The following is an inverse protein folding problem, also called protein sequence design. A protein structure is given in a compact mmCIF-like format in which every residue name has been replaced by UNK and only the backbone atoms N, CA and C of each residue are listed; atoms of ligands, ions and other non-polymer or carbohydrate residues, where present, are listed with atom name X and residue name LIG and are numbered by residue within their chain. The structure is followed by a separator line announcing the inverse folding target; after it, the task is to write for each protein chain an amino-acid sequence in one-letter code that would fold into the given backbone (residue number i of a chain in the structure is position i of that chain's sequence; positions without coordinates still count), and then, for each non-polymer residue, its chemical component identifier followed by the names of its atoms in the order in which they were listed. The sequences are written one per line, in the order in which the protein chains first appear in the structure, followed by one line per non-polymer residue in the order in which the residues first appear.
data_IF_855739416501
#
_entry.id   IF_855739416501
#
_cell.length_a   1.000
_cell.length_b   1.000
_cell.length_c   1.000
_cell.angle_alpha   90.00
_cell.angle_beta   90.00
_cell.angle_gamma   90.00
#
_symmetry.space_group_name_H-M   'P 1'
#
loop_
_entity.id
_entity.type
_entity.pdbx_description
1 polymer ?
#
# COMPACT_ATOMS: atom_id res chain seq x y z
N UNK A 1 17.95 -27.88 5.51
CA UNK A 1 18.18 -26.90 6.35
C UNK A 1 17.37 -25.47 5.36
N UNK A 2 16.50 -25.07 5.65
CA UNK A 2 15.89 -23.62 5.79
C UNK A 2 14.30 -23.40 6.32
N UNK A 3 14.26 -23.01 7.30
CA UNK A 3 13.10 -22.28 8.26
C UNK A 3 12.84 -20.87 7.06
N UNK A 4 11.83 -20.77 6.32
CA UNK A 4 11.94 -19.69 5.14
C UNK A 4 10.84 -19.22 5.14
N UNK A 5 9.92 -19.39 6.45
CA UNK A 5 9.10 -18.12 6.39
C UNK A 5 9.23 -17.66 7.86
N UNK A 6 9.39 -16.05 7.59
CA UNK A 6 9.91 -15.57 8.82
C UNK A 6 8.15 -15.17 9.20
N UNK A 7 7.53 -15.79 9.99
CA UNK A 7 6.39 -15.64 10.73
C UNK A 7 6.38 -14.25 10.62
N UNK A 8 4.92 -13.91 9.55
CA UNK A 8 4.22 -12.82 8.84
C UNK A 8 3.71 -12.14 10.56
N UNK A 9 4.44 -11.78 11.06
CA UNK A 9 4.01 -10.50 12.65
C UNK A 9 4.02 -9.61 11.97
N UNK A 10 2.84 -8.89 12.35
CA UNK A 10 2.54 -7.54 12.75
C UNK A 10 3.71 -6.94 12.93
N UNK A 11 4.29 -5.58 12.21
CA UNK A 11 5.71 -5.00 12.45
C UNK A 11 5.73 -3.79 13.11
N UNK A 12 4.10 -3.66 14.01
CA UNK A 12 3.68 -2.70 14.68
C UNK A 12 4.22 -2.55 16.64
N UNK A 13 4.24 -1.43 16.88
CA UNK A 13 4.49 -1.27 18.10
C UNK A 13 3.29 -0.05 18.81
N UNK A 14 2.37 -1.11 19.40
CA UNK A 14 1.15 0.06 19.94
C UNK A 14 0.29 0.66 19.03
N UNK A 15 0.15 -0.01 17.93
CA UNK A 15 -0.50 0.44 16.40
C UNK A 15 0.20 1.63 15.95
N UNK A 16 1.64 1.76 16.05
CA UNK A 16 2.31 2.78 15.45
C UNK A 16 3.97 1.88 14.66
N UNK A 17 4.12 2.37 13.69
CA UNK A 17 5.35 2.37 12.83
C UNK A 17 6.66 2.22 13.27
N UNK A 18 7.47 2.55 14.32
CA UNK A 18 8.98 3.20 14.52
C UNK A 18 9.64 3.13 13.55
N UNK A 19 9.57 2.30 12.79
CA UNK A 19 11.07 2.38 11.36
C UNK A 19 11.10 3.20 10.50
N UNK A 20 9.38 3.80 10.02
CA UNK A 20 8.85 4.98 9.62
C UNK A 20 8.90 6.34 10.02
N UNK A 21 10.24 7.40 9.72
CA UNK A 21 9.86 8.50 10.62
C UNK A 21 8.69 9.12 10.54
N UNK A 22 7.94 9.37 9.51
CA UNK A 22 6.82 9.86 9.04
C UNK A 22 5.26 8.88 9.15
N UNK A 23 5.54 7.94 9.65
CA UNK A 23 4.05 7.01 9.67
C UNK A 23 2.98 7.51 10.82
N UNK A 24 2.34 7.07 10.35
CA UNK A 24 0.81 7.84 10.86
C UNK A 24 0.70 7.12 12.09
N UNK A 25 0.18 7.67 13.20
CA UNK A 25 -0.64 7.08 14.35
C UNK A 25 -1.91 6.21 14.02
N UNK A 26 -1.95 4.96 14.04
CA UNK A 26 -3.44 4.58 13.78
C UNK A 26 -3.57 3.65 15.07
N UNK A 27 -3.42 4.02 16.57
CA UNK A 27 -4.04 4.48 17.79
C UNK A 27 -5.75 4.80 17.69
N UNK A 28 -6.13 5.88 17.50
CA UNK A 28 -6.89 6.81 17.39
C UNK A 28 -7.80 6.84 15.77
N UNK A 29 -7.21 6.05 14.55
CA UNK A 29 -7.96 5.65 13.66
C UNK A 29 -8.69 4.67 14.06
N UNK A 30 -9.35 4.26 14.56
CA UNK A 30 -9.91 2.93 14.19
C UNK A 30 -9.56 1.71 13.59
N UNK A 31 -8.97 1.57 12.61
CA UNK A 31 -8.29 0.76 11.93
C UNK A 31 -7.05 0.10 12.18
N UNK A 32 -7.62 -1.62 12.47
CA UNK A 32 -6.88 -2.61 12.89
C UNK A 32 -5.52 -2.84 12.02
N UNK A 33 -4.44 -2.71 12.95
CA UNK A 33 -2.85 -3.24 11.87
C UNK A 33 -3.00 -4.85 11.51
N UNK A 34 -2.72 -4.79 10.48
CA UNK A 34 -2.22 -5.72 9.51
C UNK A 34 -1.31 -6.60 9.08
N UNK A 35 -0.98 -8.05 9.58
CA UNK A 35 0.33 -8.23 9.54
C UNK A 35 0.91 -8.68 7.52
N UNK A 36 1.45 -8.75 7.46
CA UNK A 36 2.08 -8.43 6.27
C UNK A 36 1.68 -10.33 5.38
N UNK A 37 1.89 -9.88 3.85
CA UNK A 37 0.80 -10.80 3.50
C UNK A 37 1.89 -11.28 1.81
N UNK A 38 2.14 -12.05 1.88
CA UNK A 38 2.01 -13.08 0.10
C UNK A 38 1.28 -12.33 -0.71
N UNK A 39 1.09 -11.87 -1.84
CA UNK A 39 0.51 -12.01 -2.78
C UNK A 39 0.77 -13.35 -4.03
N UNK A 40 -0.31 -13.55 -4.56
CA UNK A 40 0.12 -14.63 -6.21
C UNK A 40 1.49 -14.67 -6.58
N UNK A 41 1.56 -13.68 -6.90
CA UNK A 41 3.54 -13.83 -7.44
C UNK A 41 4.77 -13.47 -6.63
N UNK A 42 4.56 -13.81 -5.41
CA UNK A 42 5.73 -14.27 -3.90
C UNK A 42 6.05 -13.26 -3.67
N UNK A 43 5.27 -12.00 -3.57
CA UNK A 43 6.03 -10.82 -3.00
C UNK A 43 5.39 -10.90 -1.64
N UNK A 44 6.10 -9.99 -0.79
CA UNK A 44 5.50 -9.70 0.36
C UNK A 44 5.50 -8.60 0.49
N UNK A 45 3.96 -8.39 0.95
CA UNK A 45 3.04 -6.92 0.92
C UNK A 45 3.25 -6.47 2.59
N UNK A 46 4.43 -5.55 2.85
CA UNK A 46 4.09 -4.26 4.26
C UNK A 46 5.42 -4.98 4.33
N UNK A 47 6.46 -5.95 3.97
CA UNK A 47 7.84 -6.11 4.01
C UNK A 47 8.76 -4.88 3.75
N UNK A 48 8.38 -3.80 3.49
CA UNK A 48 9.24 -2.87 2.14
C UNK A 48 9.95 -3.42 1.79
N UNK A 49 10.27 -4.70 1.04
CA UNK A 49 11.43 -5.47 0.21
C UNK A 49 10.79 -5.28 -1.21
N UNK A 50 9.15 -5.53 -1.35
CA UNK A 50 8.60 -5.71 -2.35
C UNK A 50 9.43 -6.84 -3.47
N UNK A 51 9.78 -7.50 -3.05
CA UNK A 51 10.97 -8.97 -3.86
C UNK A 51 10.64 -10.13 -4.14
N UNK A 52 10.98 -10.54 -5.38
CA UNK A 52 10.54 -11.91 -5.58
C UNK A 52 10.89 -12.53 -6.73
N UNK A 53 11.61 -13.27 -6.74
CA UNK A 53 11.86 -13.96 -8.51
C UNK A 53 11.21 -14.21 -8.97
N UNK A 54 9.96 -14.55 -8.79
CA UNK A 54 8.48 -14.68 -9.77
C UNK A 54 7.94 -13.55 -10.03
N UNK A 55 8.41 -12.34 -9.01
CA UNK A 55 7.55 -11.13 -9.31
C UNK A 55 7.86 -10.34 -11.10
N UNK A 56 6.62 -9.30 -11.35
CA UNK A 56 6.59 -8.82 -12.69
C UNK A 56 7.57 -7.20 -12.32
N UNK A 57 7.64 -7.21 -11.36
CA UNK A 57 8.13 -5.97 -10.64
C UNK A 57 10.12 -6.48 -11.50
N UNK A 58 10.40 -7.33 -10.93
CA UNK A 58 12.20 -7.90 -11.15
C UNK A 58 12.04 -8.28 -12.55
N UNK A 59 11.04 -8.80 -13.48
CA UNK A 59 10.88 -9.46 -14.33
C UNK A 59 10.19 -8.71 -15.62
N UNK A 60 10.11 -7.81 -15.29
CA UNK A 60 9.28 -6.76 -16.42
C UNK A 60 10.12 -6.83 -17.67
N UNK A 61 9.33 -6.75 -19.00
CA UNK A 61 9.59 -6.67 -20.43
C UNK A 61 8.54 -5.66 -21.00
N UNK A 62 8.64 -5.47 -22.38
CA UNK A 62 7.36 -4.52 -22.97
C UNK A 62 6.28 -6.10 -23.14
N UNK A 63 6.23 -7.20 -22.99
CA UNK A 63 5.22 -7.95 -23.21
C UNK A 63 4.51 -8.35 -21.59
N UNK A 64 5.19 -7.70 -20.80
CA UNK A 64 4.17 -7.74 -19.34
C UNK A 64 3.18 -6.75 -19.59
N UNK A 65 1.81 -7.06 -19.04
CA UNK A 65 0.83 -6.44 -18.81
C UNK A 65 1.03 -4.97 -17.48
N UNK A 66 1.14 -4.33 -17.60
CA UNK A 66 1.33 -3.80 -16.50
C UNK A 66 0.13 -3.62 -15.59
N UNK A 67 -1.26 -4.39 -15.67
CA UNK A 67 -2.82 -4.13 -14.57
C UNK A 67 -2.39 -5.74 -13.73
N UNK A 68 -1.33 -6.26 -14.48
CA UNK A 68 -1.20 -7.91 -13.32
C UNK A 68 -0.38 -6.27 -12.34
N UNK A 69 -0.09 -5.87 -12.07
CA UNK A 69 0.87 -4.91 -10.81
C UNK A 69 0.04 -4.06 -10.27
N UNK A 70 -1.36 -3.53 -10.60
CA UNK A 70 -2.15 -3.12 -10.01
C UNK A 70 -3.56 -3.94 -9.27
N UNK A 71 -3.88 -3.36 -8.40
CA UNK A 71 -4.72 -4.00 -7.45
C UNK A 71 -4.52 -4.52 -6.28
N UNK A 72 -5.66 -4.60 -5.26
CA UNK A 72 -5.53 -4.97 -3.90
C UNK A 72 -4.44 -5.43 -3.36
N UNK A 73 -3.85 -6.96 -4.18
CA UNK A 73 -2.88 -7.59 -4.05
C UNK A 73 -1.48 -7.00 -3.52
N UNK A 74 -1.22 -5.85 -4.66
CA UNK A 74 -0.11 -5.19 -3.78
C UNK A 74 -0.19 -3.74 -2.95
N UNK A 75 -1.23 -3.60 -2.28
CA UNK A 75 -0.97 -2.63 -1.67
C UNK A 75 -1.29 -3.01 -0.04
N UNK A 76 -0.71 -2.73 0.90
CA UNK A 76 -0.85 -3.11 2.44
C UNK A 76 -1.84 -2.13 3.37
N UNK A 77 -2.86 -2.74 3.83
CA UNK A 77 -4.25 -1.81 4.24
C UNK A 77 -3.46 -1.03 5.16
N UNK A 78 -2.06 -1.07 5.67
CA UNK A 78 -1.95 -0.58 7.17
C UNK A 78 -0.55 0.20 7.55
N UNK A 79 0.72 -0.34 6.31
CA UNK A 79 1.67 -0.49 6.35
C UNK A 79 2.18 -0.22 4.77
N UNK A 80 1.73 0.56 4.09
CA UNK A 80 2.02 1.43 2.29
C UNK A 80 2.86 2.98 2.88
N UNK A 81 3.87 2.63 1.76
CA UNK A 81 4.47 4.25 1.62
C UNK A 81 3.71 5.12 1.38
N UNK A 82 2.82 5.03 1.05
CA UNK A 82 1.63 6.59 0.66
C UNK A 82 1.18 7.09 2.06
N UNK A 83 0.90 6.50 2.96
CA UNK A 83 0.66 7.05 4.32
C UNK A 83 1.59 7.90 4.48
N UNK A 84 2.84 7.58 4.51
CA UNK A 84 3.74 8.71 5.39
C UNK A 84 3.96 10.00 4.71
N UNK A 85 3.07 10.13 3.47
CA UNK A 85 2.94 11.80 3.11
C UNK A 85 2.27 12.52 4.46
N UNK A 86 2.18 13.51 4.28
CA UNK A 86 1.83 14.67 5.21
C UNK A 86 0.33 14.61 4.89
N UNK A 87 -0.34 14.54 3.78
CA UNK A 87 -1.70 14.57 3.67
C UNK A 87 -2.24 13.51 4.03
N UNK A 88 -1.94 12.48 3.79
CA UNK A 88 -2.49 11.40 4.16
C UNK A 88 -2.27 11.24 5.31
N UNK A 89 -1.35 11.29 6.21
CA UNK A 89 -1.34 11.55 7.55
C UNK A 89 -2.35 12.33 8.57
N UNK A 90 -2.57 13.79 8.24
CA UNK A 90 -3.38 14.02 8.51
C UNK A 90 -5.05 13.82 8.57
N UNK A 91 -5.11 13.33 6.82
CA UNK A 91 -6.17 12.40 7.32
C UNK A 91 -6.90 11.05 8.01
N UNK A 92 -5.85 10.67 7.93
CA UNK A 92 -5.98 9.30 9.01
C UNK A 92 -6.21 9.53 10.26
N UNK A 93 -5.21 10.46 10.65
CA UNK A 93 -5.02 10.83 12.40
C UNK A 93 -6.14 11.44 12.84
N UNK A 94 -6.46 12.86 11.49
CA UNK A 94 -7.95 13.25 11.76
C UNK A 94 -9.32 12.66 11.64
N UNK A 95 -8.84 11.48 11.34
CA UNK A 95 -10.20 10.98 10.70
C UNK A 95 -11.18 11.70 9.36
N UNK A 96 -10.51 12.25 8.59
CA UNK A 96 -11.22 13.29 7.82
C UNK A 96 -11.17 12.72 6.80
N UNK A 97 -12.18 12.41 6.19
CA UNK A 97 -12.98 11.52 4.63
C UNK A 97 -11.97 12.26 3.56
N UNK A 98 -10.94 11.60 3.09
CA UNK A 98 -10.28 12.39 1.65
C UNK A 98 -11.49 13.08 0.75
N UNK A 99 -10.96 14.58 0.35
CA UNK A 99 -12.17 14.78 -1.12
C UNK A 99 -12.20 14.26 -1.86
N UNK A 100 -12.39 13.27 -2.36
CA UNK A 100 -12.36 12.36 -3.28
C UNK A 100 -13.29 13.37 -4.39
N UNK A 101 -12.42 14.92 -5.22
CA UNK A 101 -13.20 15.08 -6.22
C UNK A 101 -12.36 13.79 -7.17
N UNK A 102 -13.64 13.74 -8.33
CA UNK A 102 -13.30 13.34 -9.47
C UNK A 102 -12.00 13.83 -10.17
N UNK A 103 -11.00 12.78 -10.63
CA UNK A 103 -9.44 13.29 -11.25
C UNK A 103 -10.44 14.77 -11.95
N UNK A 104 -9.44 15.64 -12.21
CA UNK A 104 -9.29 17.09 -12.85
C UNK A 104 -8.20 17.22 -13.45
N UNK A 105 -8.63 16.98 -14.78
CA UNK A 105 -7.24 17.79 -15.89
C UNK A 105 -7.78 18.98 -16.28
N UNK A 106 -6.85 19.94 -16.23
CA UNK A 106 -7.19 21.56 -15.85
C UNK A 106 -7.91 21.85 -17.17
N UNK A 107 -7.56 21.17 -18.17
CA UNK A 107 -8.40 21.39 -19.85
C UNK A 107 -9.15 20.57 -20.04
N UNK A 108 -8.96 19.39 -19.51
CA UNK A 108 -9.61 18.47 -20.47
C UNK A 108 -10.86 17.90 -19.26
N UNK A 109 -11.81 17.16 -20.05
CA UNK A 109 -13.34 16.94 -19.23
C UNK A 109 -12.50 15.36 -19.00
N UNK A 110 -12.87 14.82 -17.85
CA UNK A 110 -12.40 13.47 -17.83
C UNK A 110 -13.52 12.71 -16.88
N UNK A 111 -14.76 12.91 -16.91
CA UNK A 111 -15.84 12.55 -16.69
C UNK A 111 -16.25 11.81 -17.49
N UNK A 112 -16.71 10.19 -17.26
CA UNK A 112 -17.62 9.39 -17.55
C UNK A 112 -18.84 9.11 -17.85
N UNK A 113 -19.00 9.18 -18.78
CA UNK A 113 -20.61 8.71 -19.22
C UNK A 113 -21.16 9.80 -19.70
N UNK A 114 -20.48 10.75 -21.01
CA UNK A 114 -21.28 11.64 -22.06
C UNK A 114 -22.13 11.11 -22.99
N UNK A 115 -21.98 10.17 -23.17
CA UNK A 115 -22.66 8.62 -24.69
C UNK A 115 -23.94 8.19 -24.23
#
# INVERSE_FOLDING_TARGET
MTDKNPSLKPLDIEETLPHQVNAPSFKKAGIEMKAPFENEHGVIIGDSKYASPNSPLENWSDETDPEIMSGDEWIHPTNDIGWNTAENRELLEEKRKPQGYPFMHPTKDVSKGQD
#
